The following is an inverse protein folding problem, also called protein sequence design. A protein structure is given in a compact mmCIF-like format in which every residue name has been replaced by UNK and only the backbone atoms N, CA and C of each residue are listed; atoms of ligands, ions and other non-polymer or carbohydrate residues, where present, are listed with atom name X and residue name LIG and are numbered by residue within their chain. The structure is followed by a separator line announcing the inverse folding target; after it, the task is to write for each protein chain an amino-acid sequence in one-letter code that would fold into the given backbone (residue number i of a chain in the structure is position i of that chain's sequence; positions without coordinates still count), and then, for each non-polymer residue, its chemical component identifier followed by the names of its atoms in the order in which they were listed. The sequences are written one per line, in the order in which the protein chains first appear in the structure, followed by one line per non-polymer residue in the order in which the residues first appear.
data_IF_843860395696
#
_entry.id   IF_843860395696
#
_cell.length_a   1.000
_cell.length_b   1.000
_cell.length_c   1.000
_cell.angle_alpha   90.00
_cell.angle_beta   90.00
_cell.angle_gamma   90.00
#
_symmetry.space_group_name_H-M   'P 1'
#
loop_
_entity.id
_entity.type
_entity.pdbx_description
1 polymer ?
#
# COMPACT_ATOMS: atom_id res chain seq x y z
N UNK A 1 10.20 -3.12 9.52
CA UNK A 1 9.16 -2.06 9.55
C UNK A 1 9.07 -1.51 10.41
N UNK A 2 9.37 -0.59 11.25
CA UNK A 2 9.17 0.20 12.29
C UNK A 2 7.83 0.66 12.00
N UNK A 3 6.83 0.41 12.85
CA UNK A 3 5.50 1.58 12.77
C UNK A 3 5.24 2.01 11.50
N UNK A 4 4.90 1.06 10.63
CA UNK A 4 3.38 0.69 9.40
C UNK A 4 2.15 0.20 10.11
N UNK A 5 0.94 0.66 9.45
CA UNK A 5 -0.18 0.04 9.75
C UNK A 5 -1.03 -0.41 8.10
N UNK A 6 -1.37 -1.70 8.33
CA UNK A 6 -1.84 -1.69 6.73
C UNK A 6 -3.60 -1.62 7.07
N UNK A 7 -4.57 -0.37 6.71
CA UNK A 7 -5.59 -0.59 6.78
C UNK A 7 -6.76 -1.13 5.49
N UNK A 8 -7.54 -1.33 5.28
CA UNK A 8 -8.39 -1.58 4.56
C UNK A 8 -9.70 -1.01 4.76
N UNK A 9 -10.02 0.01 3.34
CA UNK A 9 -10.93 0.92 2.97
C UNK A 9 -11.86 -0.03 1.94
N UNK A 10 -13.24 0.68 1.89
CA UNK A 10 -14.06 -0.67 0.64
C UNK A 10 -13.63 0.24 -0.88
N UNK A 11 -13.20 1.53 -0.62
CA UNK A 11 -12.74 2.41 -1.76
C UNK A 11 -11.98 3.61 -1.71
N UNK A 12 -11.02 3.56 -3.02
CA UNK A 12 -10.43 5.25 -2.68
C UNK A 12 -11.41 6.29 -2.39
N UNK A 13 -10.31 7.12 -2.03
CA UNK A 13 -10.86 8.72 -1.24
C UNK A 13 -11.42 9.44 -2.71
N UNK A 14 -12.27 10.46 -2.59
CA UNK A 14 -12.58 11.25 -4.24
C UNK A 14 -11.52 12.29 -4.37
N UNK A 15 -11.05 12.02 -5.63
CA UNK A 15 -10.09 12.18 -6.97
C UNK A 15 -9.07 11.06 -6.97
N UNK A 16 -9.28 10.08 -5.75
CA UNK A 16 -7.74 9.32 -5.99
C UNK A 16 -8.43 8.40 -7.76
N UNK A 17 -7.74 7.35 -8.55
CA UNK A 17 -8.14 6.66 -9.31
C UNK A 17 -8.91 5.64 -8.81
N UNK A 18 -9.63 5.31 -9.68
CA UNK A 18 -11.24 4.28 -9.28
C UNK A 18 -10.51 2.54 -9.35
N UNK A 19 -9.85 2.09 -9.80
CA UNK A 19 -8.89 1.06 -9.74
C UNK A 19 -7.71 1.05 -9.54
N UNK A 20 -7.44 2.54 -8.19
CA UNK A 20 -6.36 2.08 -7.33
C UNK A 20 -6.35 1.07 -6.34
N UNK A 21 -5.58 0.16 -6.04
CA UNK A 21 -5.54 -0.61 -5.83
C UNK A 21 -5.10 -0.93 -3.69
N UNK A 22 -4.02 -0.55 -4.11
CA UNK A 22 -3.55 0.08 -2.67
C UNK A 22 -2.79 1.37 -2.78
N UNK A 23 -2.52 2.35 -1.49
CA UNK A 23 -1.49 3.50 -1.61
C UNK A 23 -0.81 3.58 -0.09
N UNK A 24 0.56 3.30 0.03
CA UNK A 24 1.20 4.42 0.86
C UNK A 24 1.04 5.51 1.06
N UNK A 25 0.60 5.61 2.48
CA UNK A 25 0.71 7.20 2.67
C UNK A 25 1.40 7.43 4.31
N UNK A 26 2.84 8.10 3.52
CA UNK A 26 3.72 8.21 4.86
C UNK A 26 4.04 9.94 5.04
N UNK A 27 4.17 10.09 6.60
CA UNK A 27 3.98 11.67 6.69
C UNK A 27 5.84 11.92 6.99
N UNK A 28 6.40 12.85 5.53
CA UNK A 28 7.83 12.94 5.63
C UNK A 28 9.20 13.04 7.27
N UNK A 29 9.77 12.57 6.82
CA UNK A 29 10.71 12.55 7.84
C UNK A 29 11.40 14.07 8.45
N UNK A 30 10.82 14.85 7.21
CA UNK A 30 11.45 16.30 7.78
C UNK A 30 10.14 17.41 8.53
N UNK A 31 9.46 16.58 8.90
CA UNK A 31 8.37 17.16 10.03
C UNK A 31 8.61 16.55 11.55
N UNK A 32 9.65 15.45 11.56
CA UNK A 32 9.93 14.76 13.20
C UNK A 32 10.21 16.10 14.02
N UNK A 33 9.75 17.22 13.60
CA UNK A 33 10.92 17.90 15.00
C UNK A 33 10.63 17.55 16.63
N UNK A 34 11.34 17.19 17.32
CA UNK A 34 12.12 16.85 18.57
C UNK A 34 10.88 17.21 19.56
N UNK A 35 9.67 18.00 19.50
CA UNK A 35 9.04 18.64 20.23
C UNK A 35 7.71 17.45 20.33
N UNK A 36 7.31 16.98 19.22
CA UNK A 36 6.16 15.78 19.38
C UNK A 36 6.15 14.53 19.39
N UNK A 37 5.65 13.60 20.31
CA UNK A 37 5.86 12.25 21.03
C UNK A 37 5.05 11.85 20.15
N UNK A 38 4.41 11.97 19.46
CA UNK A 38 3.31 10.85 18.65
C UNK A 38 4.18 11.27 17.02
N UNK A 39 4.68 10.47 16.51
CA UNK A 39 5.11 10.12 14.86
C UNK A 39 3.75 9.11 14.73
N UNK A 40 3.31 9.65 13.87
CA UNK A 40 1.52 8.51 13.50
C UNK A 40 2.24 7.74 13.03
N UNK A 41 1.93 6.33 12.65
CA UNK A 41 2.83 5.19 11.83
C UNK A 41 2.33 5.82 10.54
N UNK A 42 3.15 5.24 9.11
CA UNK A 42 3.12 5.18 8.06
C UNK A 42 2.00 4.21 7.79
N UNK A 43 1.03 4.79 6.75
CA UNK A 43 -0.34 3.71 6.50
C UNK A 43 0.03 3.06 4.80
N UNK A 44 -0.55 1.94 5.07
CA UNK A 44 -0.41 1.17 3.75
C UNK A 44 -2.47 1.02 3.47
N UNK A 45 -2.54 1.68 2.68
CA UNK A 45 -4.05 1.70 2.24
C UNK A 45 -4.30 0.13 1.33
N UNK A 46 -5.38 -0.51 1.50
CA UNK A 46 -5.74 -1.77 0.33
C UNK A 46 -7.23 -1.69 0.35
N UNK A 47 -7.41 -1.23 -0.92
CA UNK A 47 -9.01 -1.20 -1.29
C UNK A 47 -9.61 -2.31 -1.96
N UNK A 48 -10.77 -3.12 -1.16
CA UNK A 48 -11.30 -3.79 -1.49
C UNK A 48 -12.26 -3.87 -2.71
N UNK A 49 -12.94 -2.91 -2.95
CA UNK A 49 -13.73 -2.62 -4.11
C UNK A 49 -13.12 -2.26 -5.27
N UNK A 50 -12.06 -2.18 -5.35
CA UNK A 50 -11.01 -2.31 -6.83
C UNK A 50 -10.51 -3.83 -6.63
N UNK A 51 -9.84 -3.83 -5.64
CA UNK A 51 -9.47 -5.55 -5.78
C UNK A 51 -10.68 -6.45 -6.00
N UNK A 52 -11.79 -6.46 -5.39
CA UNK A 52 -12.88 -7.33 -6.03
C UNK A 52 -13.29 -7.18 -7.53
N UNK A 53 -13.20 -6.37 -8.16
CA UNK A 53 -13.21 -5.92 -9.12
C UNK A 53 -12.27 -6.42 -10.40
N UNK A 54 -11.02 -6.48 -9.12
CA UNK A 54 -9.85 -6.71 -10.65
C UNK A 54 -9.58 -8.47 -10.68
N UNK A 55 -10.17 -9.30 -9.67
CA UNK A 55 -10.10 -10.41 -9.40
C UNK A 55 -10.95 -11.37 -9.51
N UNK A 56 -11.19 -12.67 -10.27
CA UNK A 56 -11.91 -13.28 -10.83
C UNK A 56 -12.51 -14.05 -9.72
N UNK A 57 -11.32 -14.80 -9.10
CA UNK A 57 -12.05 -15.55 -8.00
C UNK A 57 -11.50 -15.35 -6.32
N UNK A 58 -11.73 -15.86 -5.62
CA UNK A 58 -11.00 -15.84 -4.12
C UNK A 58 -9.37 -15.72 -4.13
N UNK A 59 -9.24 -16.92 -5.02
CA UNK A 59 -7.81 -16.89 -4.95
C UNK A 59 -6.40 -16.31 -5.63
N UNK A 60 -7.19 -15.96 -6.57
CA UNK A 60 -7.10 -14.51 -7.79
C UNK A 60 -6.91 -13.81 -6.52
N UNK A 61 -7.96 -13.27 -6.10
CA UNK A 61 -8.10 -11.86 -5.09
C UNK A 61 -7.00 -12.04 -3.75
N UNK A 62 -6.78 -13.62 -3.17
CA UNK A 62 -5.48 -13.57 -2.43
C UNK A 62 -4.31 -13.24 -2.67
N UNK A 63 -3.98 -13.57 -3.89
CA UNK A 63 -2.95 -13.70 -4.59
C UNK A 63 -2.51 -11.84 -4.90
N UNK A 64 -3.68 -11.02 -5.44
CA UNK A 64 -3.61 -10.06 -5.82
C UNK A 64 -3.65 -8.99 -4.16
N UNK A 65 -3.77 -8.82 -3.39
CA UNK A 65 -3.94 -8.44 -1.91
C UNK A 65 -2.65 -8.33 -1.55
N UNK A 66 -1.46 -9.70 -1.96
CA UNK A 66 -0.46 -9.93 -1.77
C UNK A 66 0.75 -8.85 -2.47
N UNK A 67 0.38 -9.56 -4.02
CA UNK A 67 0.89 -8.45 -4.64
C UNK A 67 1.21 -6.80 -4.26
N UNK A 68 -0.65 -6.44 -4.21
CA UNK A 68 -0.47 -5.13 -3.73
C UNK A 68 0.36 -4.48 -2.52
N UNK A 69 0.65 -5.64 -1.38
CA UNK A 69 1.07 -4.70 -0.26
C UNK A 69 2.25 -5.30 -0.56
N UNK A 70 3.19 -6.22 -1.22
CA UNK A 70 4.33 -5.89 -1.11
C UNK A 70 5.06 -4.85 -2.24
N UNK A 71 3.98 -4.64 -3.02
CA UNK A 71 4.57 -3.49 -3.82
C UNK A 71 4.65 -2.43 -2.86
N UNK A 72 3.64 -1.92 -2.33
CA UNK A 72 3.68 -0.31 -1.21
C UNK A 72 4.47 -0.62 -0.19
N UNK A 73 5.14 -1.97 0.14
CA UNK A 73 6.29 -2.11 1.19
C UNK A 73 7.46 -1.96 0.46
N UNK A 74 7.59 -2.48 -1.08
CA UNK A 74 8.83 -2.41 -1.74
C UNK A 74 9.19 -0.85 -1.88
N UNK A 75 8.00 -0.31 -2.28
CA UNK A 75 8.12 1.60 -2.49
C UNK A 75 8.60 2.16 -1.42
N UNK A 76 8.19 2.16 -0.13
CA UNK A 76 8.13 2.30 1.48
C UNK A 76 9.95 1.93 1.15
N UNK A 77 10.64 1.08 0.73
CA UNK A 77 12.13 1.06 0.80
C UNK A 77 13.15 1.58 -0.76
N UNK A 78 11.88 2.05 -1.37
CA UNK A 78 13.15 2.65 -2.77
C UNK A 78 13.80 1.40 -3.40
N UNK A 79 12.66 0.59 -3.44
CA UNK A 79 12.85 -0.60 -4.15
C UNK A 79 11.99 -0.60 -5.71
N UNK A 80 12.34 -0.66 -6.48
CA UNK A 80 11.82 0.19 -8.06
C UNK A 80 10.73 -1.45 -8.66
N UNK A 81 9.84 -1.38 -9.48
CA UNK A 81 8.95 -1.80 -10.37
C UNK A 81 10.12 -3.29 -11.11
N UNK A 82 10.94 -2.90 -11.70
CA UNK A 82 12.25 -3.55 -12.11
C UNK A 82 12.70 -5.07 -10.55
N UNK A 83 12.76 -4.46 -9.82
CA UNK A 83 13.25 -5.22 -9.13
C UNK A 83 12.09 -6.29 -8.51
N UNK A 84 10.77 -5.92 -8.75
CA UNK A 84 9.95 -6.65 -7.80
C UNK A 84 9.47 -7.44 -9.51
N UNK A 85 9.56 -7.75 -10.25
CA UNK A 85 9.35 -7.80 -11.59
C UNK A 85 10.38 -9.26 -11.61
N UNK A 86 11.39 -8.71 -11.43
CA UNK A 86 12.56 -10.10 -11.31
C UNK A 86 12.43 -11.11 -9.95
N UNK A 87 11.58 -10.85 -8.95
CA UNK A 87 11.70 -11.43 -7.81
C UNK A 87 10.04 -12.12 -7.73
N UNK A 88 8.93 -11.85 -8.98
CA UNK A 88 8.05 -12.25 -9.61
C UNK A 88 6.41 -11.44 -8.41
N UNK A 89 6.71 -10.23 -8.52
CA UNK A 89 6.13 -9.49 -8.10
C UNK A 89 5.16 -8.31 -8.75
N UNK A 90 4.79 -8.67 -10.21
CA UNK A 90 4.38 -7.98 -10.84
C UNK A 90 2.83 -8.53 -11.77
#
# INVERSE_FOLDING_TARGET
MDNVVVLIEDEPMEGEPDDLLGLYDGVPLTERDSTYTFVPPDRIFIFKGPLERFARDDAELVDEVRITVVHEIAHHFGISDDQLHEWGYA
#
